data_IF_543758629292
#
_entry.id   IF_543758629292
#
_cell.length_a   1.000
_cell.length_b   1.000
_cell.length_c   1.000
_cell.angle_alpha   90.00
_cell.angle_beta   90.00
_cell.angle_gamma   90.00
#
_symmetry.space_group_name_H-M   'P 1'
#
loop_
_entity.id
_entity.type
_entity.pdbx_description
1 polymer ?
#
# COMPACT_ATOMS: atom_id res chain seq x y z
N UNK A 1 51.50 1.14 42.59
CA UNK A 1 52.18 -0.09 42.99
C UNK A 1 51.55 -0.80 41.81
N UNK A 2 51.65 -1.30 40.98
CA UNK A 2 52.77 -2.09 40.20
C UNK A 2 52.19 -3.44 40.06
N UNK A 3 52.09 -4.42 38.94
CA UNK A 3 52.61 -5.23 38.15
C UNK A 3 51.71 -5.61 37.18
N UNK A 4 52.24 -5.28 35.80
CA UNK A 4 52.08 -6.32 34.53
C UNK A 4 52.07 -7.60 34.49
N UNK A 5 51.75 -8.46 34.25
CA UNK A 5 51.76 -9.66 33.47
C UNK A 5 50.89 -9.52 32.28
N UNK A 6 51.84 -9.87 31.34
CA UNK A 6 52.11 -10.21 29.82
C UNK A 6 52.08 -12.45 30.17
N UNK A 7 51.11 -12.25 28.74
CA UNK A 7 51.19 -14.12 28.70
C UNK A 7 51.23 -14.03 27.22
N UNK A 8 52.66 -14.69 26.73
CA UNK A 8 52.91 -14.60 25.50
C UNK A 8 51.99 -16.00 24.99
N UNK A 9 51.91 -16.71 23.99
CA UNK A 9 51.15 -18.17 23.57
C UNK A 9 51.86 -17.67 21.87
N UNK A 10 52.58 -18.91 21.61
CA UNK A 10 52.88 -19.64 20.52
C UNK A 10 51.95 -19.89 19.69
N UNK A 11 52.45 -19.58 18.28
CA UNK A 11 52.03 -20.12 17.36
C UNK A 11 52.96 -22.07 16.91
N UNK A 12 51.94 -22.42 16.82
CA UNK A 12 52.20 -23.67 15.73
C UNK A 12 51.40 -23.67 14.61
N UNK A 13 51.74 -23.90 13.61
CA UNK A 13 51.36 -23.85 12.31
C UNK A 13 51.84 -25.39 12.02
N UNK A 14 50.67 -26.06 11.77
CA UNK A 14 50.39 -27.72 10.80
C UNK A 14 50.09 -27.24 9.26
N UNK A 15 50.82 -27.73 8.65
CA UNK A 15 50.03 -27.73 7.35
C UNK A 15 49.85 -29.41 6.91
N UNK A 16 48.70 -29.44 6.44
CA UNK A 16 48.19 -30.48 5.63
C UNK A 16 47.34 -30.66 4.22
N UNK A 17 47.99 -30.69 3.06
CA UNK A 17 48.01 -30.43 2.08
C UNK A 17 46.73 -31.37 1.44
N UNK A 18 45.16 -31.16 0.87
CA UNK A 18 44.48 -31.98 0.15
C UNK A 18 43.52 -31.07 -0.57
N UNK A 19 44.06 -31.36 -1.89
CA UNK A 19 43.23 -31.15 -2.93
C UNK A 19 41.93 -31.87 -2.93
N UNK A 20 40.78 -30.98 -3.79
CA UNK A 20 39.66 -30.64 -4.54
C UNK A 20 38.43 -30.81 -4.39
N UNK A 21 37.84 -30.06 -4.77
CA UNK A 21 36.14 -29.68 -5.31
C UNK A 21 36.03 -28.37 -5.02
N UNK A 22 36.32 -27.41 -6.22
CA UNK A 22 34.95 -26.48 -6.34
C UNK A 22 34.11 -26.63 -6.77
N UNK A 23 32.90 -26.63 -5.83
CA UNK A 23 31.83 -26.20 -5.99
C UNK A 23 31.55 -24.59 -6.09
N UNK A 24 31.44 -23.31 -6.84
CA UNK A 24 31.19 -22.30 -6.37
C UNK A 24 29.25 -22.60 -6.50
N UNK A 25 28.54 -22.60 -5.26
CA UNK A 25 27.48 -21.84 -4.76
C UNK A 25 27.16 -20.91 -5.39
N UNK A 26 26.69 -20.20 -6.19
CA UNK A 26 26.05 -18.67 -6.28
C UNK A 26 25.17 -18.86 -5.36
N UNK A 27 25.04 -18.47 -4.30
CA UNK A 27 24.40 -17.93 -3.40
C UNK A 27 23.57 -16.81 -4.00
N UNK A 28 22.75 -17.22 -5.01
CA UNK A 28 20.96 -15.78 -5.00
C UNK A 28 21.33 -15.50 -4.31
N UNK A 29 21.75 -14.20 -3.41
CA UNK A 29 21.33 -13.43 -1.87
C UNK A 29 19.75 -13.05 -2.93
N UNK A 30 18.64 -13.69 -2.75
CA UNK A 30 17.67 -12.46 -3.07
C UNK A 30 17.30 -11.14 -2.09
N UNK A 31 17.92 -10.06 -2.53
CA UNK A 31 17.91 -8.76 -2.34
C UNK A 31 16.25 -8.76 -2.03
N UNK A 32 16.09 -8.93 -0.90
CA UNK A 32 14.49 -8.35 -0.57
C UNK A 32 14.53 -7.06 -0.10
N UNK A 33 14.23 -6.22 -1.30
CA UNK A 33 14.21 -4.65 -1.31
C UNK A 33 13.15 -4.50 -0.60
N UNK A 34 13.55 -3.39 -0.02
CA UNK A 34 12.17 -2.71 1.50
C UNK A 34 10.98 -2.52 0.65
N UNK A 35 10.22 -2.09 1.46
CA UNK A 35 8.77 -1.64 0.75
C UNK A 35 8.76 -0.53 0.57
N UNK A 36 8.72 -0.01 -0.79
CA UNK A 36 9.41 1.46 -1.36
C UNK A 36 7.82 2.19 -0.57
N UNK A 37 8.18 3.16 -0.02
CA UNK A 37 7.58 4.00 0.97
C UNK A 37 7.07 5.46 -0.49
N UNK A 38 5.72 5.14 -0.90
CA UNK A 38 5.27 6.53 -1.42
C UNK A 38 5.01 7.65 -0.55
N UNK A 39 5.59 8.92 -0.64
CA UNK A 39 5.72 10.25 0.67
C UNK A 39 4.52 11.08 -0.41
N UNK A 40 4.50 11.18 -2.19
CA UNK A 40 3.96 12.05 -2.77
C UNK A 40 3.04 11.40 -4.07
N UNK A 41 1.93 11.67 -4.24
CA UNK A 41 1.47 11.43 -5.70
C UNK A 41 2.78 11.47 -7.23
N UNK A 42 2.24 10.36 -7.42
CA UNK A 42 2.89 9.95 -9.23
C UNK A 42 2.05 10.06 -10.03
N UNK A 43 1.59 11.29 -11.00
CA UNK A 43 1.14 10.58 -11.95
C UNK A 43 1.68 10.38 -13.05
N UNK A 44 1.67 8.92 -13.52
CA UNK A 44 2.85 8.40 -14.64
C UNK A 44 2.40 8.69 -16.03
N UNK A 45 0.76 8.86 -16.49
CA UNK A 45 0.61 8.84 -17.64
C UNK A 45 -0.64 9.98 -17.31
N UNK A 46 -0.43 11.14 -18.31
CA UNK A 46 -1.93 11.75 -18.71
C UNK A 46 -2.60 11.18 -19.75
N UNK A 47 -1.93 10.96 -20.67
CA UNK A 47 -2.86 10.31 -22.03
C UNK A 47 -2.17 8.79 -22.22
N UNK A 48 -3.25 8.22 -23.36
CA UNK A 48 -2.60 6.97 -23.79
C UNK A 48 -3.04 5.80 -23.16
N UNK A 49 -4.31 5.87 -22.52
CA UNK A 49 -4.94 4.42 -22.02
C UNK A 49 -6.52 4.75 -22.00
N UNK A 50 -7.12 3.73 -21.46
CA UNK A 50 -9.25 3.61 -21.88
C UNK A 50 -9.03 3.98 -20.30
N UNK A 51 -9.53 5.39 -20.33
CA UNK A 51 -10.00 6.06 -18.54
C UNK A 51 -11.34 5.13 -18.15
N UNK A 52 -12.34 4.86 -19.04
CA UNK A 52 -13.68 4.26 -18.90
C UNK A 52 -13.12 2.49 -18.49
N UNK A 53 -12.03 1.81 -18.84
CA UNK A 53 -11.62 0.71 -17.82
C UNK A 53 -10.82 0.77 -16.99
N UNK A 54 -9.85 2.29 -16.65
CA UNK A 54 -9.58 2.18 -15.32
C UNK A 54 -9.75 1.59 -13.68
N UNK A 55 -8.72 0.72 -12.72
CA UNK A 55 -9.28 0.20 -12.01
C UNK A 55 -8.03 0.85 -11.01
N UNK A 56 -8.36 0.36 -9.55
CA UNK A 56 -7.50 0.87 -8.69
C UNK A 56 -7.07 -0.82 -8.04
N UNK A 57 -5.80 -0.26 -7.79
CA UNK A 57 -4.96 -1.41 -6.94
C UNK A 57 -4.35 -0.32 -5.17
N UNK A 58 -5.08 -1.60 -4.15
CA UNK A 58 -4.51 -0.55 -2.99
C UNK A 58 -3.54 -1.71 -2.64
N UNK A 59 -2.21 -1.29 -2.17
CA UNK A 59 -1.50 -2.23 -1.57
C UNK A 59 -1.40 -1.82 0.01
N UNK A 60 -2.14 -2.88 0.81
CA UNK A 60 -1.67 -2.61 2.09
C UNK A 60 0.00 -2.42 2.60
N UNK A 61 0.64 -3.75 2.04
CA UNK A 61 2.26 -3.68 2.09
C UNK A 61 2.61 -2.59 2.09
N UNK A 62 2.52 -1.74 0.77
CA UNK A 62 3.26 -0.29 0.36
C UNK A 62 3.09 1.20 0.62
N UNK A 63 1.57 0.78 1.54
CA UNK A 63 0.80 1.94 1.85
C UNK A 63 0.32 2.73 0.86
N UNK A 64 -0.26 2.00 -0.59
CA UNK A 64 -0.48 2.98 -1.68
C UNK A 64 -2.22 2.52 -2.57
N UNK A 65 -2.44 3.26 -2.88
CA UNK A 65 -3.44 3.73 -3.74
C UNK A 65 -3.10 3.81 -5.48
N UNK A 66 -2.88 2.35 -6.57
CA UNK A 66 -2.53 2.97 -7.52
C UNK A 66 -3.41 2.82 -8.86
N UNK A 67 -3.66 3.89 -9.67
CA UNK A 67 -4.31 3.61 -11.04
C UNK A 67 -3.71 2.78 -12.39
N UNK A 68 -4.66 1.82 -12.35
CA UNK A 68 -3.96 0.92 -13.66
C UNK A 68 -5.31 1.40 -14.57
N UNK A 69 -4.67 1.56 -16.06
CA UNK A 69 -5.71 1.13 -17.34
C UNK A 69 -5.50 0.52 -18.34
N UNK A 70 -5.59 -0.43 -19.37
CA UNK A 70 -5.17 -0.41 -20.57
C UNK A 70 -4.70 0.46 -21.05
N UNK A 71 -4.13 0.37 -22.24
CA UNK A 71 -3.54 1.12 -22.93
C UNK A 71 -3.92 1.32 -24.17
N UNK A 72 -3.81 1.84 -25.57
CA UNK A 72 -3.94 1.77 -26.86
C UNK A 72 -3.97 0.28 -27.51
N UNK A 73 -2.65 -0.62 -27.17
CA UNK A 73 -2.34 -1.65 -27.37
C UNK A 73 -3.34 -2.85 -26.58
N UNK A 74 -4.09 -2.99 -25.60
CA UNK A 74 -4.72 -3.39 -24.51
C UNK A 74 -3.76 -4.17 -23.25
N UNK A 75 -2.80 -3.96 -23.18
CA UNK A 75 -1.27 -3.61 -22.09
C UNK A 75 -2.04 -2.93 -20.75
N UNK A 76 -1.73 -3.88 -19.66
CA UNK A 76 -2.20 -2.64 -18.52
C UNK A 76 -1.14 -1.99 -17.89
N UNK A 77 -1.10 -0.74 -17.80
CA UNK A 77 -0.25 -0.11 -17.48
C UNK A 77 -0.23 1.30 -16.38
N UNK A 78 0.44 1.50 -15.81
CA UNK A 78 0.22 2.30 -14.58
C UNK A 78 0.25 3.69 -14.95
N UNK A 79 -0.88 3.89 -14.27
CA UNK A 79 -1.41 5.69 -14.91
C UNK A 79 -0.92 6.75 -13.60
N UNK A 80 -1.88 6.34 -12.64
CA UNK A 80 -1.40 7.15 -11.18
C UNK A 80 -0.62 6.13 -9.89
N UNK A 81 -0.05 7.22 -9.00
CA UNK A 81 -0.09 6.20 -7.81
C UNK A 81 0.35 7.37 -6.66
N UNK A 82 -0.94 7.17 -5.49
CA UNK A 82 -0.83 8.22 -4.31
C UNK A 82 -0.29 7.15 -3.11
N UNK A 83 -0.22 7.96 -2.29
CA UNK A 83 0.17 7.68 -1.26
C UNK A 83 -1.14 7.17 -0.13
N UNK A 84 -1.11 6.49 0.89
CA UNK A 84 -2.50 5.84 1.41
C UNK A 84 -2.02 5.83 2.82
N UNK A 85 -3.18 6.15 3.61
CA UNK A 85 -3.58 5.83 5.07
C UNK A 85 -4.06 4.32 5.11
N UNK A 86 -3.79 3.22 5.80
CA UNK A 86 -4.56 2.27 5.65
C UNK A 86 -4.81 1.66 7.57
N UNK A 87 -5.76 0.87 7.61
CA UNK A 87 -5.64 0.16 9.12
C UNK A 87 -4.91 0.40 10.07
N UNK A 88 -5.45 0.56 11.25
CA UNK A 88 -4.20 0.70 12.66
C UNK A 88 -3.86 -1.17 12.41
N UNK A 89 -5.09 -1.80 11.93
CA UNK A 89 -4.46 -2.77 12.42
C UNK A 89 -4.19 -4.07 11.45
N UNK A 90 -3.10 -4.70 10.78
CA UNK A 90 -2.51 -5.60 9.91
C UNK A 90 -3.50 -6.98 9.40
N UNK A 91 -4.22 -7.14 7.95
CA UNK A 91 -4.47 -8.60 8.30
C UNK A 91 -6.01 -7.97 7.40
N UNK A 92 -7.00 -9.29 6.53
CA UNK A 92 -8.21 -9.31 6.35
C UNK A 92 -9.25 -8.81 7.56
N UNK A 93 -9.91 -8.12 7.17
CA UNK A 93 -10.80 -7.54 8.26
C UNK A 93 -11.96 -9.17 8.28
N UNK A 94 -12.09 -8.92 9.92
CA UNK A 94 -13.43 -10.10 9.62
C UNK A 94 -14.13 -9.84 10.41
N UNK A 95 -14.37 -8.85 11.32
CA UNK A 95 -15.81 -8.12 11.86
C UNK A 95 -15.65 -6.87 12.36
N UNK A 96 -16.88 -6.11 12.65
CA UNK A 96 -16.86 -4.73 12.47
C UNK A 96 -16.29 -3.87 14.10
N UNK A 97 -15.28 -3.08 14.06
CA UNK A 97 -14.14 -2.60 14.70
C UNK A 97 -13.07 -2.90 15.43
N UNK A 98 -12.57 -4.06 14.27
CA UNK A 98 -11.44 -4.72 14.40
C UNK A 98 -10.22 -3.62 13.72
N UNK A 99 -10.35 -2.67 13.33
CA UNK A 99 -9.78 -2.04 12.62
C UNK A 99 -8.72 -2.34 11.99
N UNK A 100 -9.29 -2.75 10.77
CA UNK A 100 -8.55 -3.89 9.88
C UNK A 100 -9.15 -3.04 8.30
N UNK A 101 -8.66 -3.01 7.30
CA UNK A 101 -8.82 -2.98 6.05
C UNK A 101 -9.51 -4.47 4.98
N UNK A 102 -10.65 -4.52 4.51
CA UNK A 102 -10.92 -5.50 3.82
C UNK A 102 -10.13 -5.55 2.78
N UNK A 103 -9.90 -7.23 2.32
CA UNK A 103 -8.86 -6.97 1.34
C UNK A 103 -9.32 -8.14 0.05
N UNK A 104 -9.62 -7.83 -0.67
CA UNK A 104 -10.63 -8.54 -2.11
C UNK A 104 -9.48 -9.57 -2.57
N UNK A 105 -10.11 -10.67 -3.34
CA UNK A 105 -9.01 -11.48 -4.45
C UNK A 105 -8.78 -10.44 -5.72
N UNK A 106 -7.99 -10.49 -6.60
CA UNK A 106 -8.00 -10.21 -7.84
C UNK A 106 -9.00 -10.16 -8.81
N UNK A 107 -9.54 -11.57 -8.88
CA UNK A 107 -10.39 -12.54 -10.15
C UNK A 107 -11.84 -11.91 -9.39
N UNK A 108 -12.44 -11.55 -7.99
CA UNK A 108 -13.20 -10.71 -7.65
C UNK A 108 -13.11 -9.65 -6.87
N UNK A 109 -12.56 -8.31 -7.61
CA UNK A 109 -12.40 -6.76 -6.51
C UNK A 109 -14.00 -6.39 -6.27
N UNK A 110 -13.56 -5.26 -5.13
CA UNK A 110 -14.70 -4.53 -4.91
C UNK A 110 -14.68 -3.55 -5.72
N UNK A 111 -16.39 -2.96 -6.00
CA UNK A 111 -16.78 -2.12 -6.68
C UNK A 111 -16.59 -0.36 -5.74
N UNK A 112 -16.11 0.44 -6.67
CA UNK A 112 -16.85 1.70 -6.40
C UNK A 112 -18.46 1.89 -6.54
N UNK A 113 -19.39 2.26 -5.43
CA UNK A 113 -20.95 2.12 -5.78
C UNK A 113 -21.87 3.16 -5.53
N UNK A 114 -20.81 4.63 -4.76
CA UNK A 114 -21.14 5.80 -4.41
C UNK A 114 -20.10 6.50 -4.66
N UNK A 115 -20.22 7.78 -5.16
CA UNK A 115 -19.01 9.09 -5.02
C UNK A 115 -20.08 10.13 -4.46
N UNK A 116 -19.70 10.81 -3.26
CA UNK A 116 -20.51 11.29 -2.57
C UNK A 116 -19.49 12.24 -2.17
N UNK A 117 -20.21 13.60 -1.80
CA UNK A 117 -19.52 14.94 -1.24
C UNK A 117 -19.47 14.60 0.66
N UNK A 118 -18.47 14.53 1.18
CA UNK A 118 -18.02 14.64 1.93
C UNK A 118 -17.38 15.69 2.80
N UNK A 119 -16.98 16.52 2.70
CA UNK A 119 -16.57 18.04 2.54
C UNK A 119 -16.72 18.74 4.36
N UNK A 120 -18.30 18.17 4.66
CA UNK A 120 -18.93 18.31 6.23
C UNK A 120 -18.77 17.52 7.09
N UNK A 121 -18.44 16.06 6.80
CA UNK A 121 -18.66 14.59 7.45
C UNK A 121 -17.68 14.58 8.58
N UNK A 122 -18.06 14.33 9.84
CA UNK A 122 -17.23 14.76 10.77
C UNK A 122 -17.04 13.23 11.57
N UNK A 123 -15.53 12.70 12.41
CA UNK A 123 -15.62 11.71 13.05
C UNK A 123 -15.08 11.91 14.27
N UNK A 124 -15.54 11.52 15.63
CA UNK A 124 -15.03 11.10 16.88
C UNK A 124 -14.04 9.67 16.43
N UNK A 125 -12.75 9.72 16.45
CA UNK A 125 -11.29 8.57 16.96
C UNK A 125 -11.74 8.07 18.38
N UNK A 126 -12.39 9.02 19.24
CA UNK A 126 -11.89 8.83 20.56
C UNK A 126 -10.93 8.85 21.28
N UNK A 127 -10.35 9.81 20.57
CA UNK A 127 -8.38 10.25 20.73
C UNK A 127 -8.49 11.70 21.42
N UNK A 128 -9.47 12.35 21.98
CA UNK A 128 -9.73 13.66 22.59
C UNK A 128 -9.88 14.66 21.79
N UNK A 129 -9.98 14.75 20.61
CA UNK A 129 -9.83 15.66 19.69
C UNK A 129 -11.42 15.85 19.66
N UNK A 130 -12.75 15.11 20.09
CA UNK A 130 -14.01 15.19 19.50
C UNK A 130 -14.10 14.85 18.00
N UNK A 131 -15.36 15.75 18.01
CA UNK A 131 -15.42 15.36 16.24
C UNK A 131 -14.59 16.43 15.61
N UNK A 132 -13.77 15.78 14.48
CA UNK A 132 -13.38 16.86 13.17
C UNK A 132 -13.68 16.28 12.36
N UNK A 133 -13.37 17.53 11.08
CA UNK A 133 -13.69 16.53 9.55
C UNK A 133 -12.41 15.98 9.51
N UNK A 134 -13.21 14.72 9.00
CA UNK A 134 -12.12 13.31 8.70
C UNK A 134 -12.27 12.88 7.44
N UNK A 135 -12.83 13.07 6.29
CA UNK A 135 -13.10 12.63 4.88
C UNK A 135 -12.61 13.45 4.30
N UNK A 136 -12.00 14.53 4.20
CA UNK A 136 -12.24 15.24 2.76
C UNK A 136 -13.66 15.60 2.03
N UNK A 137 -13.46 16.07 0.85
CA UNK A 137 -14.23 16.65 0.15
C UNK A 137 -15.18 15.30 -0.45
N UNK A 138 -14.38 14.45 -0.93
CA UNK A 138 -14.93 12.96 -1.55
C UNK A 138 -15.06 11.69 -0.68
N UNK A 139 -16.14 11.08 -0.62
CA UNK A 139 -16.33 9.53 -0.27
C UNK A 139 -16.17 8.22 -1.11
N UNK A 140 -15.35 7.99 -1.48
CA UNK A 140 -15.48 6.63 -2.92
C UNK A 140 -16.33 5.31 -1.65
N UNK A 141 -17.45 5.36 -1.56
CA UNK A 141 -17.98 3.67 -1.17
C UNK A 141 -17.76 2.34 -1.89
N UNK A 142 -17.31 1.63 -1.05
CA UNK A 142 -17.17 0.28 -1.63
C UNK A 142 -18.10 -0.66 -1.40
N UNK A 143 -18.10 -1.43 -2.41
CA UNK A 143 -19.27 -2.70 -1.95
C UNK A 143 -18.32 -3.87 -1.69
N UNK A 144 -17.93 -3.99 -0.19
CA UNK A 144 -17.54 -5.15 0.96
C UNK A 144 -17.86 -5.80 1.73
N UNK A 145 -18.57 -6.95 0.65
CA UNK A 145 -19.28 -7.94 1.13
C UNK A 145 -19.25 -8.92 2.57
N UNK A 146 -20.04 -8.40 3.77
CA UNK A 146 -20.06 -8.89 4.84
C UNK A 146 -19.41 -7.87 5.80
N UNK A 147 -19.32 -6.59 5.23
CA UNK A 147 -18.59 -5.55 5.69
C UNK A 147 -19.31 -3.81 5.58
N UNK A 148 -19.74 -2.75 6.20
CA UNK A 148 -20.30 -1.39 6.13
C UNK A 148 -19.41 -0.54 5.72
N UNK A 149 -19.57 0.42 5.26
CA UNK A 149 -19.22 1.48 5.75
C UNK A 149 -17.45 1.53 4.69
N UNK A 150 -17.00 0.99 4.90
CA UNK A 150 -15.71 0.76 4.02
C UNK A 150 -15.56 1.82 2.24
N UNK A 151 -14.58 2.70 2.64
CA UNK A 151 -14.72 3.74 1.25
C UNK A 151 -13.10 4.01 1.02
N UNK A 152 -13.08 4.67 -0.11
CA UNK A 152 -11.77 5.59 -0.46
C UNK A 152 -11.68 7.14 -0.12
N UNK A 153 -11.39 7.78 0.74
CA UNK A 153 -11.82 9.00 1.34
C UNK A 153 -10.43 10.36 1.54
N UNK A 154 -10.47 11.92 2.03
CA UNK A 154 -9.43 12.37 1.77
C UNK A 154 -9.21 12.43 3.52
N UNK A 155 -8.22 13.38 3.89
CA UNK A 155 -7.81 13.22 5.58
C UNK A 155 -7.93 14.47 5.70
N UNK A 156 -8.90 15.35 6.10
CA UNK A 156 -8.76 17.24 6.11
C UNK A 156 -8.01 17.67 7.75
N UNK A 157 -8.43 16.88 8.29
CA UNK A 157 -7.66 17.03 10.10
C UNK A 157 -7.01 16.01 10.48
N UNK A 158 -6.63 15.25 9.55
CA UNK A 158 -5.71 14.07 9.60
C UNK A 158 -4.65 13.44 8.56
N UNK A 159 -4.21 15.25 8.08
CA UNK A 159 -3.37 15.20 6.82
C UNK A 159 -1.98 14.05 7.42
N UNK A 160 -1.71 14.55 8.27
CA UNK A 160 -0.15 13.53 8.99
C UNK A 160 0.03 11.84 9.32
N UNK A 161 -1.44 11.95 8.94
CA UNK A 161 -1.45 9.76 8.98
C UNK A 161 -1.12 9.47 7.45
N UNK A 162 -0.98 10.03 6.56
CA UNK A 162 -0.64 10.13 5.53
C UNK A 162 0.75 9.82 4.73
N UNK A 163 1.44 9.34 4.26
CA UNK A 163 1.08 7.96 4.15
C UNK A 163 1.16 7.09 5.49
N UNK A 164 0.57 5.63 5.91
CA UNK A 164 0.41 5.29 7.43
C UNK A 164 -0.50 4.03 7.89
N UNK A 165 -0.71 4.14 8.88
CA UNK A 165 -1.55 3.07 9.52
C UNK A 165 -2.56 3.42 10.51
N UNK A 166 -3.57 4.54 10.71
CA UNK A 166 -4.24 5.04 11.68
C UNK A 166 -5.56 5.23 10.75
N UNK A 167 -6.31 4.51 9.92
CA UNK A 167 -7.65 4.62 9.87
C UNK A 167 -8.92 3.08 10.54
N UNK A 168 -9.83 3.22 10.23
CA UNK A 168 -10.37 1.81 11.10
C UNK A 168 -10.87 1.15 10.65
N UNK A 169 -10.56 1.20 8.67
CA UNK A 169 -10.60 0.59 7.82
C UNK A 169 -10.80 0.69 6.33
N UNK A 170 -11.11 2.09 6.87
CA UNK A 170 -11.61 2.63 5.37
C UNK A 170 -9.74 3.08 4.96
N UNK A 171 -9.92 3.14 3.45
CA UNK A 171 -8.73 4.20 2.61
C UNK A 171 -8.73 5.68 2.53
N UNK A 172 -7.58 6.08 3.01
CA UNK A 172 -7.57 7.36 3.29
C UNK A 172 -6.30 8.18 2.36
N UNK A 173 -6.64 9.16 1.69
CA UNK A 173 -5.38 9.50 0.94
C UNK A 173 -5.76 11.22 1.52
N UNK A 174 -4.43 12.49 0.89
CA UNK A 174 -4.51 13.76 0.94
C UNK A 174 -5.62 14.34 0.56
N UNK A 175 -6.28 14.74 0.51
CA UNK A 175 -7.28 15.84 0.01
C UNK A 175 -7.08 16.07 -1.52
N UNK A 176 -5.97 16.44 -1.51
CA UNK A 176 -5.76 16.99 -3.07
C UNK A 176 -5.68 15.88 -4.04
N UNK A 177 -5.24 14.44 -3.44
CA UNK A 177 -5.35 13.04 -3.74
C UNK A 177 -6.73 12.72 -3.81
N UNK A 178 -7.43 12.70 -3.53
CA UNK A 178 -9.12 12.16 -3.61
C UNK A 178 -9.39 13.15 -4.59
N UNK A 179 -9.63 14.21 -4.83
CA UNK A 179 -10.09 15.11 -5.46
C UNK A 179 -9.56 14.67 -6.87
N UNK A 180 -8.19 14.65 -7.00
CA UNK A 180 -7.58 14.20 -8.15
C UNK A 180 -7.93 12.48 -8.62
N UNK A 181 -7.95 11.90 -7.57
CA UNK A 181 -8.71 10.46 -7.91
C UNK A 181 -9.97 10.50 -8.64
N UNK A 182 -10.52 11.37 -8.12
CA UNK A 182 -12.42 11.62 -7.82
C UNK A 182 -12.58 12.24 -9.62
N UNK A 183 -11.93 13.11 -9.67
CA UNK A 183 -12.11 13.55 -11.00
C UNK A 183 -11.48 13.46 -12.44
N UNK A 184 -10.32 12.54 -12.27
CA UNK A 184 -9.62 12.29 -13.48
C UNK A 184 -9.63 10.41 -13.87
N UNK A 185 -10.13 9.73 -12.88
CA UNK A 185 -10.14 8.39 -12.76
C UNK A 185 -11.16 7.87 -12.17
N UNK A 186 -12.07 8.27 -11.17
CA UNK A 186 -12.87 7.70 -10.42
C UNK A 186 -14.42 7.13 -11.01
N UNK A 187 -14.81 6.22 -11.56
CA UNK A 187 -16.51 5.99 -11.64
C UNK A 187 -16.88 5.13 -10.82
N UNK A 188 -18.50 5.32 -10.95
CA UNK A 188 -19.45 4.48 -10.17
C UNK A 188 -19.43 2.70 -11.08
N UNK A 189 -18.68 1.52 -10.36
CA UNK A 189 -18.72 0.22 -10.69
C UNK A 189 -17.21 0.26 -11.37
N UNK A 190 -16.25 0.94 -10.89
CA UNK A 190 -15.13 0.88 -11.17
C UNK A 190 -14.36 -0.17 -10.03
N UNK A 191 -13.95 -1.10 -10.81
CA UNK A 191 -12.69 -2.00 -10.51
C UNK A 191 -11.88 -1.84 -8.75
N UNK A 192 -12.31 -1.98 -7.56
CA UNK A 192 -11.19 -1.87 -6.77
C UNK A 192 -10.45 -3.31 -5.77
N UNK A 193 -9.00 -3.44 -6.45
CA UNK A 193 -8.22 -4.13 -5.85
C UNK A 193 -7.88 -4.22 -4.22
N UNK A 194 -7.92 -4.76 -3.25
CA UNK A 194 -6.94 -4.77 -2.24
C UNK A 194 -6.52 -5.56 -1.86
N UNK A 195 -5.18 -5.68 -1.68
CA UNK A 195 -3.88 -6.96 -1.41
C UNK A 195 -3.63 -6.42 -0.03
N UNK A 196 -3.70 -7.84 0.79
CA UNK A 196 -3.17 -8.18 2.18
C UNK A 196 -1.21 -7.60 2.17
N UNK A 197 -0.62 -7.46 3.07
CA UNK A 197 0.60 -7.58 3.53
C UNK A 197 1.49 -8.60 3.13
N UNK A 198 0.87 -10.03 2.95
CA UNK A 198 1.65 -10.73 2.34
C UNK A 198 1.93 -11.43 0.93
N UNK A 199 0.42 -10.13 0.17
CA UNK A 199 0.78 -10.56 -1.30
C UNK A 199 1.57 -10.03 -1.88
N UNK A 200 2.03 -10.48 -2.91
CA UNK A 200 3.15 -9.57 -3.82
C UNK A 200 2.92 -9.09 -4.96
N UNK A 201 3.23 -8.73 -5.74
CA UNK A 201 2.68 -8.01 -6.99
C UNK A 201 1.68 -8.99 -8.02
N UNK A 202 1.08 -8.47 -8.26
CA UNK A 202 0.17 -9.02 -9.59
C UNK A 202 0.62 -9.08 -11.04
N UNK A 203 0.26 -10.16 -11.39
CA UNK A 203 0.72 -10.09 -12.61
C UNK A 203 1.48 -8.96 -13.78
N UNK A 204 0.26 -8.53 -14.30
CA UNK A 204 0.16 -6.91 -14.93
C UNK A 204 1.39 -5.94 -14.15
N UNK A 205 1.08 -6.30 -12.84
CA UNK A 205 2.08 -5.08 -11.69
C UNK A 205 3.44 -5.08 -12.15
N UNK A 206 3.88 -6.23 -12.47
CA UNK A 206 5.25 -6.43 -13.02
C UNK A 206 5.66 -5.86 -14.20
N UNK A 207 4.63 -5.56 -15.52
CA UNK A 207 4.85 -5.03 -16.26
C UNK A 207 4.54 -3.72 -16.71
N UNK A 208 3.92 -3.27 -15.73
CA UNK A 208 3.20 -1.90 -16.20
C UNK A 208 4.08 -0.68 -15.47
N UNK A 209 5.38 -0.81 -15.34
CA UNK A 209 6.11 0.03 -14.65
C UNK A 209 7.11 0.80 -15.62
#
# INVERSE_FOLDING_TARGET
MLRYLLAIVLVMAVAATGCKGDKKESGEQSVVEAPRQLTRANIVRESGYEASKAFIVVSKKELTLSVYAPDEKGDTVLVAEFPACLSKNKGNKERSGDMRTPESPADKPFEITQIQDASTWEHDFGDGRGKILAYGHWFLRLATPGHSGIGIHGSTNNRESVPGRASEGCIRLLDEDIITVKEKYAYVGMPVIIKGEDQGPLPFERNAR
#
